data_IF_864221312590
#
_entry.id   IF_864221312590
#
_cell.length_a   1.000
_cell.length_b   1.000
_cell.length_c   1.000
_cell.angle_alpha   90.00
_cell.angle_beta   90.00
_cell.angle_gamma   90.00
#
_symmetry.space_group_name_H-M   'P 1'
#
loop_
_entity.id
_entity.type
_entity.pdbx_description
1 polymer ?
#
# COMPACT_ATOMS: atom_id res chain seq x y z
N UNK A 1 -0.72 -4.26 -13.32
CA UNK A 1 -1.15 -2.78 -13.88
C UNK A 1 -0.98 -2.55 -15.30
N UNK A 2 -2.50 -2.49 -15.54
CA UNK A 2 -2.91 -3.10 -16.75
C UNK A 2 -2.68 -1.95 -17.94
N UNK A 3 -2.99 -0.63 -17.74
CA UNK A 3 -2.68 0.62 -18.35
C UNK A 3 -1.25 0.56 -18.46
N UNK A 4 0.02 0.25 -17.94
CA UNK A 4 1.25 0.00 -18.25
C UNK A 4 1.69 -1.71 -19.07
N UNK A 5 0.45 -2.60 -19.34
CA UNK A 5 0.74 -3.71 -20.19
C UNK A 5 0.70 -3.23 -21.64
N UNK A 6 0.52 -2.08 -22.34
CA UNK A 6 0.48 -1.71 -22.92
C UNK A 6 -1.13 -1.87 -24.02
N UNK A 7 -2.09 -2.22 -23.09
CA UNK A 7 -3.42 -2.54 -23.60
C UNK A 7 -4.41 -1.43 -23.85
N UNK A 8 -4.81 -0.89 -24.64
CA UNK A 8 -5.71 0.67 -25.23
C UNK A 8 -6.33 0.95 -23.88
N UNK A 9 -6.07 2.29 -23.41
CA UNK A 9 -6.68 2.98 -22.39
C UNK A 9 -8.04 3.21 -21.84
N UNK A 10 -8.94 2.51 -22.91
CA UNK A 10 -10.19 1.69 -22.66
C UNK A 10 -10.85 0.78 -22.16
N UNK A 11 -9.87 -0.05 -22.61
CA UNK A 11 -10.04 -1.73 -22.77
C UNK A 11 -10.22 -2.55 -20.96
N UNK A 12 -8.75 -1.90 -20.73
CA UNK A 12 -8.83 -2.04 -18.81
C UNK A 12 -10.22 -1.76 -18.03
N UNK A 13 -10.49 -0.48 -18.71
CA UNK A 13 -11.72 0.21 -17.43
C UNK A 13 -12.90 -0.46 -18.01
N UNK A 14 -12.86 -1.53 -19.04
CA UNK A 14 -14.39 -2.27 -19.18
C UNK A 14 -13.86 -3.58 -18.53
N UNK A 15 -12.99 -4.00 -18.60
CA UNK A 15 -12.68 -5.13 -18.41
C UNK A 15 -12.61 -5.37 -16.50
N UNK A 16 -12.38 -4.24 -16.24
CA UNK A 16 -12.19 -4.08 -15.06
C UNK A 16 -13.76 -4.24 -13.55
N UNK A 17 -14.70 -3.43 -14.78
CA UNK A 17 -15.87 -3.17 -14.65
C UNK A 17 -16.63 -4.10 -14.44
N UNK A 18 -17.52 -3.88 -12.86
CA UNK A 18 -18.30 -5.49 -12.57
C UNK A 18 -17.25 -7.12 -12.48
N UNK A 19 -16.03 -6.90 -12.20
CA UNK A 19 -15.40 -8.28 -11.90
C UNK A 19 -15.34 -8.09 -10.47
N UNK A 20 -15.46 -9.61 -9.74
CA UNK A 20 -14.99 -9.25 -8.09
C UNK A 20 -13.80 -9.57 -7.68
N UNK A 21 -13.56 -8.79 -6.54
CA UNK A 21 -12.47 -9.22 -6.03
C UNK A 21 -11.55 -9.98 -5.95
N UNK A 22 -12.22 -11.42 -6.02
CA UNK A 22 -11.28 -12.65 -6.44
C UNK A 22 -10.91 -12.53 -7.67
N UNK A 23 -11.65 -12.26 -8.49
CA UNK A 23 -11.05 -12.36 -10.02
C UNK A 23 -10.30 -11.44 -10.14
N UNK A 24 -10.05 -10.43 -9.56
CA UNK A 24 -8.79 -9.25 -9.89
C UNK A 24 -7.23 -9.74 -9.00
N UNK A 25 -7.84 -10.46 -8.14
CA UNK A 25 -6.52 -10.90 -7.15
C UNK A 25 -5.85 -12.30 -7.93
N UNK A 26 -6.85 -12.92 -8.75
CA UNK A 26 -6.30 -13.90 -9.43
C UNK A 26 -5.38 -13.64 -10.69
N UNK A 27 -6.22 -12.44 -11.82
CA UNK A 27 -5.46 -11.76 -12.58
C UNK A 27 -4.21 -10.84 -12.25
N UNK A 28 -3.50 -10.66 -11.37
CA UNK A 28 -3.08 -10.11 -10.28
C UNK A 28 -1.88 -10.97 -10.06
N UNK A 29 -1.93 -11.98 -9.84
CA UNK A 29 -1.16 -12.73 -9.57
C UNK A 29 -0.92 -13.79 -11.08
N UNK A 30 -1.67 -14.41 -11.66
CA UNK A 30 -0.98 -14.74 -13.23
C UNK A 30 -0.39 -13.85 -14.47
N UNK A 31 -0.95 -12.67 -14.74
CA UNK A 31 -0.75 -11.86 -15.36
C UNK A 31 0.86 -10.84 -15.23
N UNK A 32 0.51 -10.79 -13.91
CA UNK A 32 1.59 -9.60 -12.99
C UNK A 32 2.50 -10.24 -12.48
N UNK A 33 2.13 -11.79 -11.90
CA UNK A 33 3.28 -12.26 -10.58
C UNK A 33 3.21 -11.50 -9.25
N UNK A 34 2.38 -10.71 -9.40
CA UNK A 34 2.00 -10.09 -8.13
C UNK A 34 0.96 -10.43 -7.25
N UNK A 35 1.38 -10.32 -5.66
CA UNK A 35 0.71 -10.84 -4.74
C UNK A 35 -0.11 -9.53 -4.05
N UNK A 36 -1.29 -9.53 -4.41
CA UNK A 36 -1.72 -8.13 -3.85
C UNK A 36 -2.00 -8.28 -1.98
N UNK A 37 -1.52 -9.33 -1.34
CA UNK A 37 -1.59 -9.00 0.43
C UNK A 37 0.02 -8.70 0.23
N UNK A 38 1.10 -8.86 -0.15
CA UNK A 38 2.50 -8.63 -0.24
C UNK A 38 3.07 -6.98 -0.45
N UNK A 39 1.93 -6.30 -0.82
CA UNK A 39 1.85 -5.03 -1.24
C UNK A 39 1.71 -4.10 0.63
N UNK A 40 2.26 -3.18 0.33
CA UNK A 40 2.70 -2.10 1.71
C UNK A 40 1.30 -1.87 1.78
N UNK A 41 1.05 -1.62 3.55
CA UNK A 41 -0.28 -1.56 4.09
C UNK A 41 -0.71 0.19 3.67
N UNK A 42 -0.38 0.27 2.93
CA UNK A 42 -0.66 2.33 2.79
C UNK A 42 -1.34 1.81 1.65
N UNK A 43 -0.97 1.28 0.53
CA UNK A 43 -1.36 1.42 -0.51
C UNK A 43 -2.92 -0.19 -0.87
N UNK A 44 -2.68 -0.72 0.25
CA UNK A 44 -4.46 -1.77 0.91
C UNK A 44 -5.15 -1.10 1.53
N UNK A 45 -4.57 -0.62 2.77
CA UNK A 45 -5.58 0.23 3.56
C UNK A 45 -5.73 1.60 4.08
N UNK A 46 -5.06 2.13 2.87
CA UNK A 46 -4.58 3.98 3.33
C UNK A 46 -3.69 3.83 4.57
N UNK A 47 -3.79 5.57 4.52
CA UNK A 47 -3.42 6.12 5.91
C UNK A 47 -4.15 6.93 6.64
N UNK A 48 -4.33 6.85 7.85
CA UNK A 48 -5.33 7.23 8.93
C UNK A 48 -4.45 8.12 10.00
N UNK A 49 -4.69 9.30 10.43
CA UNK A 49 -3.80 10.26 10.89
C UNK A 49 -4.84 10.48 12.28
N UNK A 50 -4.16 10.18 13.86
CA UNK A 50 -5.20 10.45 14.75
C UNK A 50 -4.39 11.28 16.10
N UNK A 51 -5.14 12.16 16.85
CA UNK A 51 -4.32 12.82 17.79
C UNK A 51 -3.83 11.99 19.16
N UNK A 52 -3.10 11.86 18.89
CA UNK A 52 -2.19 11.36 20.19
C UNK A 52 -1.89 12.47 21.11
N UNK A 53 -2.12 12.20 22.34
CA UNK A 53 -1.80 12.94 24.01
C UNK A 53 -0.61 11.92 23.94
N UNK A 54 0.90 12.75 23.83
CA UNK A 54 1.82 11.98 24.33
C UNK A 54 2.46 12.98 25.94
N UNK A 55 2.62 12.04 26.90
CA UNK A 55 2.96 12.16 27.89
C UNK A 55 3.94 12.11 27.86
N UNK A 56 5.00 13.68 27.83
CA UNK A 56 6.38 13.59 27.78
C UNK A 56 7.06 13.36 29.25
N UNK A 57 7.54 12.03 29.83
CA UNK A 57 8.23 12.45 30.87
C UNK A 57 9.42 12.47 30.54
N UNK A 58 9.58 14.00 31.15
CA UNK A 58 11.02 14.20 30.98
C UNK A 58 11.81 13.80 31.79
N UNK A 59 12.65 12.42 31.95
CA UNK A 59 13.46 11.63 31.79
C UNK A 59 14.62 12.35 31.50
N UNK A 60 15.97 13.51 31.65
CA UNK A 60 16.66 13.62 31.20
C UNK A 60 17.75 12.80 30.43
N UNK A 61 17.98 12.97 29.40
CA UNK A 61 19.18 12.18 28.51
C UNK A 61 18.81 11.10 28.20
N UNK A 62 18.75 10.48 27.23
CA UNK A 62 19.09 9.61 26.30
C UNK A 62 17.70 8.38 26.12
N UNK A 63 17.59 8.26 24.68
CA UNK A 63 16.56 7.15 24.01
C UNK A 63 15.89 8.34 23.73
N UNK A 64 15.95 9.56 22.83
CA UNK A 64 15.42 10.10 21.51
C UNK A 64 15.19 9.83 19.92
N UNK A 65 16.21 8.85 19.85
CA UNK A 65 16.46 8.54 18.33
C UNK A 65 16.36 7.32 17.96
N UNK A 66 16.09 6.29 18.18
CA UNK A 66 15.67 4.52 18.11
C UNK A 66 15.04 3.88 18.24
N UNK A 67 13.60 4.44 17.89
CA UNK A 67 12.37 3.59 17.60
C UNK A 67 12.42 4.16 16.24
N UNK A 68 12.42 3.64 15.04
CA UNK A 68 12.52 3.69 13.41
C UNK A 68 13.67 4.85 12.99
N UNK A 69 14.35 4.00 11.87
CA UNK A 69 14.24 4.51 10.55
C UNK A 69 13.51 4.59 9.90
N UNK A 70 12.75 6.11 9.37
CA UNK A 70 12.07 6.05 8.56
C UNK A 70 12.70 5.06 7.34
N UNK A 71 12.42 4.30 6.50
CA UNK A 71 12.98 3.84 5.46
C UNK A 71 11.80 3.94 4.38
N UNK A 72 11.62 5.36 4.28
CA UNK A 72 10.82 5.48 2.70
C UNK A 72 11.99 5.22 2.04
N UNK A 73 11.69 3.72 1.26
CA UNK A 73 12.49 3.42 0.59
C UNK A 73 12.22 3.55 -1.16
N UNK A 74 12.59 4.08 -1.91
CA UNK A 74 12.62 4.40 -3.19
C UNK A 74 11.68 2.93 -4.06
#
# INVERSE_FOLDING_TARGET
MLVKSGKVSNCPVFSLKGTLPKDKNEWLFQWFQMNYNNEQEMFRKGSSIYQQKVVQTTTSNLLNCLNHPLTCLD
#
